data_IF_998725724622
#
_entry.id   IF_998725724622
#
_cell.length_a   1.000
_cell.length_b   1.000
_cell.length_c   1.000
_cell.angle_alpha   90.00
_cell.angle_beta   90.00
_cell.angle_gamma   90.00
#
_symmetry.space_group_name_H-M   'P 1'
#
loop_
_entity.id
_entity.type
_entity.pdbx_description
1 polymer ?
#
# COMPACT_ATOMS: atom_id res chain seq x y z
N UNK A 1 -26.26 -16.72 -17.56
CA UNK A 1 -25.15 -16.46 -16.55
C UNK A 1 -25.59 -15.06 -15.78
N UNK A 2 -26.17 -14.64 -14.40
CA UNK A 2 -25.85 -13.37 -14.40
C UNK A 2 -24.91 -12.82 -13.77
N UNK A 3 -24.22 -11.44 -14.39
CA UNK A 3 -23.44 -11.17 -14.26
C UNK A 3 -23.14 -10.66 -12.68
N UNK A 4 -22.55 -10.62 -11.98
CA UNK A 4 -22.61 -10.12 -10.38
C UNK A 4 -21.68 -8.70 -11.13
N UNK A 5 -22.22 -7.67 -10.55
CA UNK A 5 -21.63 -5.96 -10.45
C UNK A 5 -19.99 -6.78 -9.72
N UNK A 6 -19.15 -6.07 -10.45
CA UNK A 6 -18.17 -5.57 -9.26
C UNK A 6 -18.08 -4.90 -8.94
N UNK A 7 -18.02 -5.01 -7.64
CA UNK A 7 -18.84 -3.94 -6.69
C UNK A 7 -17.24 -3.31 -5.92
N UNK A 8 -16.77 -2.84 -7.33
CA UNK A 8 -15.76 -2.11 -6.44
C UNK A 8 -16.25 -0.62 -5.77
N UNK A 9 -16.61 -0.63 -4.97
CA UNK A 9 -17.38 0.42 -4.07
C UNK A 9 -15.87 1.42 -3.73
N UNK A 10 -15.83 2.36 -4.69
CA UNK A 10 -14.25 3.61 -4.74
C UNK A 10 -14.79 4.08 -3.49
N UNK A 11 -14.61 4.13 -2.23
CA UNK A 11 -15.10 4.67 -0.88
C UNK A 11 -14.07 5.69 -0.88
N UNK A 12 -14.85 6.96 -1.32
CA UNK A 12 -14.48 8.47 -1.37
C UNK A 12 -13.90 8.40 0.01
N UNK A 13 -12.89 8.33 0.41
CA UNK A 13 -12.89 8.79 1.97
C UNK A 13 -12.37 10.31 2.31
N UNK A 14 -13.14 10.92 2.46
CA UNK A 14 -12.80 13.13 2.65
C UNK A 14 -11.61 13.16 3.30
N UNK A 15 -10.75 12.29 3.92
CA UNK A 15 -9.67 12.53 4.41
C UNK A 15 -8.05 12.17 3.84
N UNK A 16 -7.74 12.72 3.29
CA UNK A 16 -6.29 12.18 3.01
C UNK A 16 -5.14 11.12 4.24
N UNK A 17 -5.62 11.59 5.47
CA UNK A 17 -4.86 10.89 6.23
C UNK A 17 -5.88 9.11 6.33
N UNK A 18 -7.06 9.16 6.30
CA UNK A 18 -7.50 7.90 6.48
C UNK A 18 -7.21 7.40 5.20
N UNK A 19 -6.97 7.41 4.53
CA UNK A 19 -6.66 6.85 2.68
C UNK A 19 -5.40 6.00 2.97
N UNK A 20 -4.23 7.32 3.95
CA UNK A 20 -3.03 6.84 3.70
C UNK A 20 -2.94 5.68 4.73
N UNK A 21 -3.65 5.94 6.07
CA UNK A 21 -3.76 4.86 6.74
C UNK A 21 -4.17 3.39 6.49
N UNK A 22 -5.39 3.30 5.28
CA UNK A 22 -6.03 2.36 4.93
C UNK A 22 -5.29 1.71 3.92
N UNK A 23 -4.24 2.70 3.15
CA UNK A 23 -3.73 1.94 1.96
C UNK A 23 -2.08 1.89 2.40
N UNK A 24 -1.77 2.20 2.99
CA UNK A 24 0.09 2.31 3.28
C UNK A 24 0.02 0.65 3.93
N UNK A 25 0.95 -0.34 3.71
CA UNK A 25 0.98 -1.34 4.51
C UNK A 25 2.36 -1.43 5.19
N UNK A 26 2.09 -1.69 6.07
CA UNK A 26 3.02 -1.94 7.34
C UNK A 26 3.89 -3.06 7.31
N UNK A 27 5.12 -3.26 6.96
CA UNK A 27 6.33 -4.09 7.17
C UNK A 27 5.44 -5.20 8.35
N UNK A 28 5.46 -6.36 8.42
CA UNK A 28 4.82 -7.53 9.49
C UNK A 28 6.40 -7.88 9.98
N UNK A 29 6.71 -7.85 11.16
CA UNK A 29 7.53 -7.95 12.04
C UNK A 29 7.83 -9.39 12.26
N UNK A 30 6.83 -10.32 12.52
CA UNK A 30 6.78 -11.60 12.57
C UNK A 30 5.92 -12.61 11.83
N UNK A 31 6.17 -12.97 10.98
CA UNK A 31 5.70 -13.18 9.61
C UNK A 31 4.55 -14.93 9.90
N UNK A 32 4.99 -15.39 11.04
CA UNK A 32 4.83 -16.26 11.83
C UNK A 32 4.14 -16.54 12.96
N UNK A 33 3.60 -14.77 12.90
CA UNK A 33 3.54 -14.05 14.48
C UNK A 33 3.80 -14.14 15.98
N UNK A 34 3.14 -13.89 17.03
CA UNK A 34 3.91 -13.36 18.14
C UNK A 34 4.34 -15.12 18.34
N UNK A 35 5.54 -14.96 18.84
CA UNK A 35 5.93 -16.24 19.37
C UNK A 35 4.47 -17.05 20.97
N UNK A 36 4.42 -17.94 20.89
CA UNK A 36 3.61 -18.86 21.44
C UNK A 36 2.28 -18.32 21.34
N UNK A 37 2.29 -17.95 19.88
CA UNK A 37 0.71 -18.01 19.08
C UNK A 37 0.26 -19.72 18.91
N UNK A 38 -1.22 -19.46 19.40
CA UNK A 38 -1.76 -20.98 18.66
C UNK A 38 -2.17 -20.71 17.08
N UNK A 39 -2.61 -19.68 17.03
CA UNK A 39 -2.38 -19.45 15.28
C UNK A 39 -1.18 -19.81 15.00
N UNK A 40 -1.61 -20.78 13.77
CA UNK A 40 -0.38 -20.95 12.61
C UNK A 40 -1.12 -20.13 11.33
N UNK A 41 -0.61 -18.56 11.14
CA UNK A 41 -1.00 -17.94 10.21
C UNK A 41 -0.15 -18.04 8.88
N UNK A 42 -0.80 -18.15 7.32
CA UNK A 42 -0.29 -18.62 5.95
C UNK A 42 1.20 -17.87 6.31
N UNK A 43 1.83 -18.47 5.89
CA UNK A 43 3.49 -17.86 5.50
C UNK A 43 3.28 -16.96 4.07
N UNK A 44 4.12 -15.54 4.10
CA UNK A 44 4.02 -15.06 3.16
C UNK A 44 3.07 -13.57 3.27
N UNK A 45 3.14 -13.44 1.62
CA UNK A 45 2.76 -11.94 1.49
C UNK A 45 1.04 -12.04 1.17
N UNK A 46 0.65 -11.35 2.42
CA UNK A 46 -1.02 -10.49 2.22
C UNK A 46 -1.19 -10.84 0.45
N UNK A 47 -1.84 -11.53 0.29
CA UNK A 47 -1.86 -11.02 -1.32
C UNK A 47 -3.64 -12.23 -1.42
N UNK A 48 -4.62 -11.38 -2.29
CA UNK A 48 -4.68 -10.32 -3.18
C UNK A 48 -4.23 -8.82 -2.30
N UNK A 49 -3.48 -7.21 -2.40
CA UNK A 49 -3.86 -6.60 -2.37
C UNK A 49 -5.62 -5.63 -2.74
N UNK A 50 -5.88 -4.44 -1.85
CA UNK A 50 -6.65 -3.61 -2.95
C UNK A 50 -6.14 -2.62 -3.79
N UNK A 51 -6.86 -2.39 -4.60
CA UNK A 51 -6.08 -1.77 -5.74
C UNK A 51 -5.44 -0.32 -5.50
N UNK A 52 -5.79 -0.29 -4.66
CA UNK A 52 -5.20 1.49 -4.04
C UNK A 52 -4.43 0.69 -2.89
N UNK A 53 -4.22 -0.16 -2.29
CA UNK A 53 -3.34 -0.62 -1.15
C UNK A 53 -1.46 -0.67 -1.50
N UNK A 54 -0.45 -0.38 -1.38
CA UNK A 54 0.84 0.04 -1.62
C UNK A 54 1.76 -0.47 -0.17
N UNK A 55 2.95 -0.88 -1.08
CA UNK A 55 3.78 -1.08 0.19
C UNK A 55 4.25 0.02 1.15
N UNK A 56 4.80 -0.11 2.20
CA UNK A 56 5.37 1.16 2.42
C UNK A 56 6.89 1.32 2.05
N UNK A 57 6.93 2.47 1.68
CA UNK A 57 8.49 2.96 0.68
C UNK A 57 8.78 3.85 1.92
N UNK A 58 10.43 3.56 2.57
CA UNK A 58 11.40 4.22 3.38
C UNK A 58 11.94 5.22 3.14
N UNK A 59 11.65 5.61 1.23
CA UNK A 59 12.42 6.87 0.59
C UNK A 59 11.39 7.41 -0.23
N UNK A 60 10.35 7.61 -0.18
CA UNK A 60 9.33 8.21 -0.37
C UNK A 60 8.57 9.28 0.65
N UNK A 61 8.10 10.28 -0.11
CA UNK A 61 7.41 11.32 0.88
C UNK A 61 6.18 10.84 1.81
N UNK A 62 6.55 11.32 2.82
CA UNK A 62 5.19 11.16 3.77
C UNK A 62 3.45 11.81 3.44
N UNK A 63 4.17 12.75 2.49
CA UNK A 63 2.76 13.87 1.93
C UNK A 63 3.07 13.62 0.40
N UNK A 64 2.40 13.09 -0.18
CA UNK A 64 2.88 12.95 -1.70
C UNK A 64 2.29 13.79 -2.89
N UNK A 65 1.12 14.26 -2.03
CA UNK A 65 0.11 15.26 -3.41
C UNK A 65 1.02 16.53 -2.95
N UNK A 66 1.66 16.85 -1.40
CA UNK A 66 2.17 17.89 -1.93
C UNK A 66 3.81 18.02 -2.96
N UNK A 67 4.07 16.76 -2.82
CA UNK A 67 5.32 16.61 -3.53
C UNK A 67 5.18 15.96 -5.28
N UNK A 68 4.08 15.71 -5.44
CA UNK A 68 3.43 15.24 -6.66
C UNK A 68 4.55 15.77 -8.08
N UNK A 69 4.52 17.07 -7.84
CA UNK A 69 4.80 18.27 -9.19
C UNK A 69 6.31 19.10 -8.83
N UNK A 70 6.56 18.38 -7.38
CA UNK A 70 8.06 18.84 -6.80
C UNK A 70 8.85 17.76 -7.05
N UNK A 71 9.64 17.69 -8.08
CA UNK A 71 10.54 16.74 -8.16
C UNK A 71 12.15 16.74 -7.50
N UNK A 72 12.80 15.64 -7.09
CA UNK A 72 13.74 15.60 -6.86
C UNK A 72 15.00 16.29 -7.09
N UNK A 73 15.90 17.55 -6.67
CA UNK A 73 16.67 18.02 -7.40
C UNK A 73 17.98 16.88 -7.91
N UNK A 74 18.11 16.00 -6.89
CA UNK A 74 19.14 14.80 -7.23
C UNK A 74 18.87 13.66 -8.27
N UNK A 75 19.60 13.41 -9.36
CA UNK A 75 18.92 12.65 -10.15
C UNK A 75 19.12 11.18 -9.86
N UNK A 76 17.96 10.53 -10.27
CA UNK A 76 17.53 9.39 -9.75
C UNK A 76 16.65 9.07 -8.35
N UNK A 77 16.40 9.68 -7.80
CA UNK A 77 16.07 10.01 -6.24
C UNK A 77 14.53 9.65 -6.58
N UNK A 78 13.58 10.18 -7.81
CA UNK A 78 12.71 9.91 -7.54
C UNK A 78 12.31 7.88 -8.79
N UNK A 79 13.18 8.06 -8.98
CA UNK A 79 13.06 6.39 -10.53
C UNK A 79 12.67 5.31 -9.21
N UNK A 80 12.55 5.58 -7.98
CA UNK A 80 12.51 4.48 -6.62
C UNK A 80 10.50 4.05 -6.89
N UNK A 81 9.56 5.26 -7.04
CA UNK A 81 8.53 5.30 -6.96
C UNK A 81 7.77 5.02 -8.57
N UNK A 82 8.48 4.88 -9.76
CA UNK A 82 7.37 4.23 -10.79
C UNK A 82 7.89 3.52 -11.78
N UNK A 83 8.39 2.61 -10.74
CA UNK A 83 8.75 1.18 -12.08
C UNK A 83 7.87 0.37 -11.09
N UNK A 84 6.89 -0.10 -11.38
CA UNK A 84 6.20 -1.49 -10.56
C UNK A 84 4.71 -1.22 -10.97
N UNK A 85 4.54 -1.59 -12.57
CA UNK A 85 2.97 -2.04 -12.72
C UNK A 85 3.77 -2.66 -14.25
N UNK A 86 3.65 -3.76 -13.80
CA UNK A 86 3.31 -5.04 -14.71
C UNK A 86 2.87 -6.18 -14.31
#
# INVERSE_FOLDING_TARGET
MKKIPDTSSHYDVDLSTVESQRNDTVAEEFPDGPYGSSLEPSMGKSTPWREEQRPPNRFDYENRELHENDPRDFPGADQTIQSGHD
#
